data_IF_446588618455
#
_entry.id   IF_446588618455
#
_cell.length_a   1.000
_cell.length_b   1.000
_cell.length_c   1.000
_cell.angle_alpha   90.00
_cell.angle_beta   90.00
_cell.angle_gamma   90.00
#
_symmetry.space_group_name_H-M   'P 1'
#
loop_
_entity.id
_entity.type
_entity.pdbx_description
1 polymer ?
#
# COMPACT_ATOMS: atom_id res chain seq x y z
N UNK A 1 6.03 5.82 -20.14
CA UNK A 1 4.51 5.58 -19.92
C UNK A 1 5.21 4.88 -18.09
N UNK A 2 5.36 5.24 -17.24
CA UNK A 2 5.72 4.60 -16.35
C UNK A 2 4.48 4.23 -15.71
N UNK A 3 5.00 2.47 -14.82
CA UNK A 3 3.95 1.91 -14.30
C UNK A 3 3.09 2.24 -13.56
N UNK A 4 1.70 2.87 -13.55
CA UNK A 4 0.87 3.13 -12.48
C UNK A 4 0.80 2.21 -11.13
N UNK A 5 1.12 0.92 -11.71
CA UNK A 5 1.04 0.13 -10.57
C UNK A 5 2.26 0.63 -9.24
N UNK A 6 3.87 0.76 -9.83
CA UNK A 6 4.82 1.26 -9.38
C UNK A 6 4.71 2.55 -8.62
N UNK A 7 3.94 3.47 -9.34
CA UNK A 7 3.73 4.83 -8.75
C UNK A 7 3.19 4.34 -6.82
N UNK A 8 1.78 3.40 -7.22
CA UNK A 8 1.16 3.29 -5.87
C UNK A 8 1.91 2.40 -4.81
N UNK A 9 2.37 1.58 -5.64
CA UNK A 9 3.94 0.72 -4.96
C UNK A 9 5.17 1.52 -4.29
N UNK A 10 5.37 2.60 -4.67
CA UNK A 10 6.14 3.45 -4.08
C UNK A 10 5.76 4.78 -3.10
N UNK A 11 4.64 4.77 -3.49
CA UNK A 11 3.34 5.56 -2.42
C UNK A 11 3.43 4.64 -1.32
N UNK A 12 3.07 3.47 -1.44
CA UNK A 12 2.55 2.88 -0.47
C UNK A 12 4.21 2.69 0.57
N UNK A 13 5.32 2.08 -0.34
CA UNK A 13 6.52 1.53 0.27
C UNK A 13 7.15 3.13 1.35
N UNK A 14 6.48 4.36 0.80
CA UNK A 14 6.79 5.79 0.96
C UNK A 14 6.45 6.01 2.70
N UNK A 15 4.86 5.42 2.47
CA UNK A 15 4.11 5.55 4.20
C UNK A 15 4.73 4.65 4.95
N UNK A 16 4.78 3.26 4.54
CA UNK A 16 5.72 2.30 5.57
C UNK A 16 6.43 1.99 5.95
N UNK A 17 7.32 3.00 4.94
CA UNK A 17 8.73 2.47 5.73
C UNK A 17 8.99 4.08 6.47
N UNK A 18 9.85 3.50 7.02
CA UNK A 18 10.82 4.01 8.65
C UNK A 18 11.62 5.59 8.11
N UNK A 19 11.31 6.50 8.17
CA UNK A 19 12.36 7.36 8.67
C UNK A 19 12.99 7.84 9.69
N UNK A 20 14.14 7.94 9.90
CA UNK A 20 14.80 8.15 11.29
C UNK A 20 14.63 8.75 12.24
N UNK A 21 13.34 9.78 12.13
CA UNK A 21 12.84 10.18 12.65
C UNK A 21 11.10 10.21 13.03
N UNK A 22 10.45 9.27 12.48
CA UNK A 22 9.25 9.09 12.67
C UNK A 22 8.65 7.98 11.90
N UNK A 23 8.21 7.13 13.11
CA UNK A 23 7.78 5.62 13.30
C UNK A 23 6.76 5.75 11.42
N UNK A 24 6.75 4.81 10.74
CA UNK A 24 6.19 4.31 9.17
C UNK A 24 4.70 4.37 9.64
N UNK A 25 3.81 4.38 8.93
CA UNK A 25 2.23 4.54 8.87
C UNK A 25 1.89 2.93 9.02
N UNK A 26 0.86 2.41 10.25
CA UNK A 26 0.56 1.22 10.23
C UNK A 26 0.01 1.15 8.52
N UNK A 27 -0.28 -0.42 8.68
CA UNK A 27 -0.75 -0.94 7.35
C UNK A 27 -2.16 -0.34 6.83
N UNK A 28 -2.93 -0.28 8.17
CA UNK A 28 -4.29 0.08 7.65
C UNK A 28 -4.20 1.70 7.71
N UNK A 29 -3.18 2.79 8.23
CA UNK A 29 -3.25 4.34 7.57
C UNK A 29 -2.49 4.35 6.30
N UNK A 30 -1.89 3.52 6.05
CA UNK A 30 -1.24 3.42 4.52
C UNK A 30 -2.58 3.39 3.59
N UNK A 31 -2.70 2.01 3.84
CA UNK A 31 -4.30 1.73 3.03
C UNK A 31 -5.58 3.02 3.06
N UNK A 32 -5.75 3.19 4.42
CA UNK A 32 -7.02 4.65 4.32
C UNK A 32 -6.46 5.86 3.65
N UNK A 33 -5.10 5.85 3.77
CA UNK A 33 -4.17 6.81 2.69
C UNK A 33 -4.54 6.95 1.14
N UNK A 34 -3.90 6.04 0.48
CA UNK A 34 -4.40 5.36 -0.98
C UNK A 34 -5.48 5.49 -0.93
N UNK A 35 -6.89 5.06 -0.63
CA UNK A 35 -7.78 4.82 -0.83
C UNK A 35 -8.42 6.59 -0.94
N UNK A 36 -7.82 7.27 0.10
CA UNK A 36 -8.17 9.02 -0.39
C UNK A 36 -7.77 9.54 -1.44
N UNK A 37 -6.01 9.18 -2.10
CA UNK A 37 -5.73 9.80 -3.24
C UNK A 37 -6.28 8.74 -4.10
N UNK A 38 -7.31 7.91 -4.25
CA UNK A 38 -7.85 7.12 -5.25
C UNK A 38 -8.96 8.25 -6.01
N UNK A 39 -8.80 8.18 -7.36
CA UNK A 39 -9.72 8.93 -8.18
C UNK A 39 -9.62 9.89 -7.87
N UNK A 40 -8.30 10.78 -7.29
CA UNK A 40 -7.44 11.99 -7.43
C UNK A 40 -6.29 12.07 -8.09
N UNK A 41 -5.66 10.73 -7.86
CA UNK A 41 -3.66 11.26 -8.36
C UNK A 41 -3.59 9.70 -8.73
N UNK A 42 -4.56 8.83 -8.02
CA UNK A 42 -3.99 7.27 -8.49
C UNK A 42 -5.69 6.52 -8.87
N UNK A 43 -5.43 5.81 -9.50
CA UNK A 43 -6.70 5.08 -10.38
C UNK A 43 -7.41 4.21 -9.51
N UNK A 44 -8.37 4.43 -9.02
CA UNK A 44 -9.24 3.55 -7.52
C UNK A 44 -9.15 2.51 -8.47
N UNK A 45 -9.21 1.65 -9.26
CA UNK A 45 -9.09 0.12 -9.82
C UNK A 45 -8.15 -0.31 -9.33
N UNK A 46 -7.12 0.18 -9.90
CA UNK A 46 -5.62 -0.19 -9.66
C UNK A 46 -5.26 -0.20 -8.01
N UNK A 47 -6.08 0.92 -7.07
CA UNK A 47 -5.44 1.39 -5.92
C UNK A 47 -6.11 -0.15 -5.51
N UNK A 48 -7.35 -0.31 -5.51
CA UNK A 48 -8.26 -1.56 -5.11
C UNK A 48 -7.51 -2.96 -5.14
N UNK A 49 -6.75 -3.39 -6.71
CA UNK A 49 -6.29 -4.13 -7.02
C UNK A 49 -4.93 -4.32 -6.15
N UNK A 50 -4.54 -3.29 -5.49
CA UNK A 50 -3.17 -3.41 -5.15
C UNK A 50 -3.38 -3.64 -3.42
N UNK A 51 -4.63 -3.41 -2.98
CA UNK A 51 -5.03 -3.79 -1.21
C UNK A 51 -5.13 -5.24 -1.46
N UNK A 52 -5.85 -5.26 -2.34
CA UNK A 52 -6.54 -6.91 -2.09
C UNK A 52 -4.88 -7.79 -2.31
N UNK A 53 -3.96 -7.37 -3.11
CA UNK A 53 -2.76 -8.17 -3.32
C UNK A 53 -2.03 -8.09 -1.87
N UNK A 54 -1.79 -6.87 -1.57
CA UNK A 54 -1.11 -6.74 0.13
C UNK A 54 -1.46 -7.46 0.91
N UNK A 55 -3.09 -7.21 1.18
CA UNK A 55 -3.53 -7.98 1.79
C UNK A 55 -3.45 -9.66 1.97
N UNK A 56 -3.77 -10.04 0.85
CA UNK A 56 -3.02 -11.66 0.41
C UNK A 56 -2.10 -12.01 1.12
N UNK A 57 -0.95 -11.10 0.85
CA UNK A 57 0.44 -11.33 1.17
C UNK A 57 0.92 -11.34 2.31
N UNK A 58 -0.05 -10.51 3.51
CA UNK A 58 -0.49 -10.29 4.72
C UNK A 58 -0.70 -11.41 5.46
N UNK A 59 -1.61 -11.65 4.95
CA UNK A 59 -2.70 -13.11 5.32
C UNK A 59 -1.85 -14.51 5.45
N UNK A 60 -0.91 -14.50 4.35
CA UNK A 60 0.30 -16.26 3.48
C UNK A 60 1.08 -15.98 4.63
N UNK A 61 1.85 -14.57 5.33
CA UNK A 61 2.96 -14.55 6.19
C UNK A 61 2.56 -14.93 7.21
N UNK A 62 1.22 -15.09 7.86
CA UNK A 62 0.45 -15.36 9.02
C UNK A 62 0.23 -16.98 9.40
N UNK A 63 -0.33 -17.49 8.03
CA UNK A 63 -0.47 -18.94 7.79
C UNK A 63 0.65 -20.05 7.85
N UNK A 64 2.21 -19.44 6.69
CA UNK A 64 3.16 -19.74 7.31
C UNK A 64 4.10 -20.35 8.53
N UNK A 65 3.58 -19.70 9.17
CA UNK A 65 4.07 -19.68 10.63
C UNK A 65 3.93 -20.33 11.90
N UNK A 66 2.87 -21.21 11.71
CA UNK A 66 2.19 -22.66 12.19
C UNK A 66 2.55 -23.88 11.60
#
# INVERSE_FOLDING_TARGET
MECRILSIADAYDAMTNDRPYRNGKSHDEAVSELKSLAGRQVDPQLVDVFIEVVEEMRNKKEKGNS
#
